data_IF_195277745175
#
_entry.id   IF_195277745175
#
_cell.length_a   1.000
_cell.length_b   1.000
_cell.length_c   1.000
_cell.angle_alpha   90.00
_cell.angle_beta   90.00
_cell.angle_gamma   90.00
#
_symmetry.space_group_name_H-M   'P 1'
#
loop_
_entity.id
_entity.type
_entity.pdbx_description
1 polymer ?
#
# COMPACT_ATOMS: atom_id res chain seq x y z
N UNK A 1 8.43 -29.02 -1.29
CA UNK A 1 7.67 -28.69 -0.53
C UNK A 1 8.26 -28.85 0.85
N UNK A 2 9.34 -29.57 1.21
CA UNK A 2 9.49 -29.08 3.09
C UNK A 2 10.07 -27.89 3.21
N UNK A 3 10.81 -27.12 2.48
CA UNK A 3 10.94 -25.86 2.05
C UNK A 3 9.67 -24.62 2.23
N UNK A 4 9.00 -24.74 1.26
CA UNK A 4 7.11 -24.07 1.18
C UNK A 4 6.95 -24.79 2.95
N UNK A 5 7.03 -25.56 3.13
CA UNK A 5 5.94 -26.22 4.63
C UNK A 5 7.04 -25.24 5.65
N UNK A 6 8.54 -25.01 5.28
CA UNK A 6 9.12 -23.92 6.61
C UNK A 6 9.19 -22.77 6.76
N UNK A 7 8.61 -22.00 5.72
CA UNK A 7 8.46 -20.80 5.09
C UNK A 7 7.45 -20.54 5.51
N UNK A 8 6.02 -21.29 5.74
CA UNK A 8 4.38 -20.79 6.43
C UNK A 8 4.68 -21.05 7.55
N UNK A 9 5.71 -21.00 8.41
CA UNK A 9 5.51 -21.30 9.93
C UNK A 9 6.40 -20.00 10.18
N UNK A 10 6.76 -18.78 9.27
CA UNK A 10 7.24 -17.69 9.51
C UNK A 10 5.54 -16.61 9.26
N UNK A 11 5.57 -15.35 9.76
CA UNK A 11 4.53 -14.88 9.21
C UNK A 11 5.03 -13.96 7.76
N UNK A 12 3.86 -13.47 7.39
CA UNK A 12 4.23 -12.98 5.91
C UNK A 12 3.95 -11.46 6.15
N UNK A 13 3.71 -10.77 7.23
CA UNK A 13 3.80 -9.24 7.42
C UNK A 13 5.26 -8.90 6.95
N UNK A 14 5.24 -7.43 6.93
CA UNK A 14 6.69 -7.09 6.63
C UNK A 14 7.44 -6.98 8.34
N UNK A 15 6.70 -6.63 9.08
CA UNK A 15 7.44 -6.63 10.68
C UNK A 15 8.01 -8.48 11.17
N UNK A 16 6.92 -9.13 10.66
CA UNK A 16 7.51 -10.48 11.04
C UNK A 16 8.80 -11.10 10.19
N UNK A 17 8.65 -10.53 8.86
CA UNK A 17 9.67 -10.74 7.92
C UNK A 17 11.18 -9.85 8.35
N UNK A 18 10.89 -8.95 8.65
CA UNK A 18 12.23 -8.29 9.14
C UNK A 18 12.57 -8.82 10.33
N UNK A 19 12.08 -9.05 11.16
CA UNK A 19 12.32 -10.05 12.67
C UNK A 19 13.17 -10.92 12.32
N UNK A 20 12.71 -12.09 11.58
CA UNK A 20 12.64 -13.58 11.13
C UNK A 20 13.64 -13.80 10.66
N UNK A 21 14.35 -15.06 11.14
CA UNK A 21 15.28 -15.88 10.21
C UNK A 21 15.42 -15.59 8.95
N UNK A 22 16.27 -15.35 8.11
CA UNK A 22 16.15 -15.15 6.77
C UNK A 22 16.85 -16.83 6.14
N UNK A 23 15.96 -17.02 5.82
CA UNK A 23 15.91 -18.89 5.16
C UNK A 23 15.99 -18.54 3.83
N UNK A 24 16.79 -19.60 2.62
CA UNK A 24 16.92 -19.88 2.37
C UNK A 24 16.60 -21.45 1.12
N UNK A 25 16.24 -21.65 -0.16
CA UNK A 25 16.83 -23.21 -1.03
C UNK A 25 17.56 -22.22 -2.46
N UNK A 26 18.35 -22.98 -2.29
CA UNK A 26 19.12 -22.67 -3.32
C UNK A 26 18.88 -23.74 -4.37
N UNK A 27 18.64 -23.35 -5.87
CA UNK A 27 18.50 -23.76 -6.85
C UNK A 27 19.31 -24.89 -8.21
N UNK A 28 19.52 -25.22 -8.57
CA UNK A 28 20.49 -25.70 -9.83
C UNK A 28 20.44 -24.99 -10.62
N UNK A 29 19.47 -23.45 -10.87
CA UNK A 29 19.26 -22.60 -11.82
C UNK A 29 20.74 -21.30 -11.52
N UNK A 30 21.18 -20.98 -12.51
CA UNK A 30 22.10 -19.70 -12.29
C UNK A 30 20.71 -18.81 -13.64
N UNK A 31 21.29 -17.43 -13.34
CA UNK A 31 20.77 -16.02 -13.71
C UNK A 31 21.69 -15.61 -14.41
N UNK A 32 21.67 -15.70 -15.88
CA UNK A 32 22.72 -14.43 -16.31
C UNK A 32 22.29 -12.90 -16.19
N UNK A 33 23.51 -12.28 -15.85
CA UNK A 33 23.01 -10.87 -15.84
C UNK A 33 22.75 -10.27 -17.04
N UNK A 34 21.58 -9.79 -17.04
CA UNK A 34 21.47 -8.46 -18.32
C UNK A 34 22.79 -7.72 -19.20
N UNK A 35 23.23 -7.08 -18.05
CA UNK A 35 23.69 -5.63 -18.44
C UNK A 35 25.54 -6.50 -18.29
N UNK A 36 26.14 -7.67 -17.95
CA UNK A 36 27.12 -8.53 -18.14
C UNK A 36 26.78 -9.86 -18.13
N UNK A 37 26.68 -10.16 -19.73
CA UNK A 37 26.39 -11.48 -19.56
C UNK A 37 27.40 -13.19 -19.75
N UNK A 38 28.50 -12.44 -19.09
CA UNK A 38 30.25 -13.12 -18.56
C UNK A 38 29.71 -13.95 -17.08
N UNK A 39 28.39 -12.61 -16.60
CA UNK A 39 28.47 -13.03 -14.79
C UNK A 39 26.96 -14.02 -15.03
N UNK A 40 27.05 -14.62 -14.00
CA UNK A 40 25.72 -16.10 -13.51
C UNK A 40 25.57 -16.06 -12.42
N UNK A 41 24.25 -15.74 -11.82
CA UNK A 41 24.30 -15.50 -10.14
C UNK A 41 23.17 -16.60 -9.79
N UNK A 42 23.95 -17.37 -8.82
CA UNK A 42 22.47 -18.35 -8.30
C UNK A 42 21.14 -18.02 -8.16
N UNK A 43 20.82 -18.45 -8.31
CA UNK A 43 18.89 -18.66 -7.80
C UNK A 43 18.07 -19.18 -6.82
N UNK A 44 17.89 -18.34 -5.82
CA UNK A 44 17.75 -19.03 -4.65
C UNK A 44 16.12 -18.73 -4.19
N UNK A 45 15.52 -19.67 -3.53
CA UNK A 45 14.12 -19.09 -2.49
C UNK A 45 14.08 -18.94 -1.49
N UNK A 46 13.89 -17.71 -1.08
CA UNK A 46 13.83 -17.26 -0.11
C UNK A 46 12.50 -16.60 0.64
N UNK A 47 12.64 -17.01 1.82
CA UNK A 47 11.24 -16.19 2.97
C UNK A 47 10.74 -15.16 3.00
N UNK A 48 11.81 -13.84 2.58
CA UNK A 48 11.38 -12.71 2.61
C UNK A 48 11.70 -12.04 1.59
N UNK A 49 11.75 -12.59 0.30
CA UNK A 49 11.14 -12.36 -1.20
C UNK A 49 9.69 -12.53 -1.70
N UNK A 50 8.87 -11.12 -0.93
CA UNK A 50 7.59 -11.01 -1.46
C UNK A 50 7.17 -11.53 -2.97
N UNK A 51 5.94 -11.63 -3.14
CA UNK A 51 5.41 -12.21 -4.62
C UNK A 51 4.71 -10.57 -5.00
N UNK A 52 4.26 -9.87 -4.59
CA UNK A 52 3.93 -8.32 -4.15
C UNK A 52 5.22 -6.98 -4.83
N UNK A 53 6.72 -7.63 -4.57
CA UNK A 53 7.39 -6.82 -5.01
C UNK A 53 8.24 -7.32 -5.75
N UNK A 54 8.82 -6.66 -6.84
CA UNK A 54 9.33 -7.28 -8.39
C UNK A 54 8.77 -8.32 -9.35
N UNK A 55 7.69 -8.35 -9.09
CA UNK A 55 6.91 -9.86 -9.26
C UNK A 55 7.39 -11.04 -8.65
N UNK A 56 7.69 -11.11 -7.65
CA UNK A 56 8.29 -12.02 -6.86
C UNK A 56 9.73 -12.75 -7.44
N UNK A 57 10.42 -12.00 -8.27
CA UNK A 57 12.16 -12.51 -8.30
C UNK A 57 12.33 -10.99 -8.25
N UNK A 58 13.61 -10.98 -7.36
CA UNK A 58 14.58 -9.69 -7.42
C UNK A 58 15.68 -10.28 -7.67
N UNK A 59 17.00 -8.74 -7.78
CA UNK A 59 18.33 -9.12 -7.99
C UNK A 59 18.46 -8.45 -6.53
N UNK A 60 19.63 -9.85 -5.70
CA UNK A 60 19.87 -9.11 -4.72
C UNK A 60 20.76 -8.62 -4.38
N UNK A 61 21.64 -7.35 -3.61
CA UNK A 61 22.20 -6.51 -3.54
C UNK A 61 22.50 -6.48 -1.81
N UNK A 62 23.72 -7.49 -1.62
CA UNK A 62 24.35 -8.33 -0.48
C UNK A 62 25.26 -6.78 0.43
N UNK A 63 25.82 -6.10 -0.80
CA UNK A 63 26.72 -4.93 0.26
C UNK A 63 25.69 -3.82 0.48
N UNK A 64 24.45 -3.58 -0.03
CA UNK A 64 23.58 -2.30 0.00
C UNK A 64 22.25 -2.64 0.52
N UNK A 65 21.63 -3.96 0.81
CA UNK A 65 20.29 -4.32 1.34
C UNK A 65 21.18 -5.19 3.23
N UNK A 66 20.62 -4.91 4.16
CA UNK A 66 20.88 -5.71 4.98
C UNK A 66 20.35 -6.90 4.79
N UNK A 67 18.70 -7.32 4.56
CA UNK A 67 18.46 -8.56 4.41
C UNK A 67 19.47 -9.55 3.70
N UNK A 68 19.89 -9.31 2.66
CA UNK A 68 20.41 -9.40 1.53
C UNK A 68 21.75 -9.72 1.80
N UNK A 69 22.63 -8.83 3.11
CA UNK A 69 23.98 -9.22 3.51
C UNK A 69 23.75 -10.55 4.54
N UNK A 70 22.91 -10.12 5.34
CA UNK A 70 22.60 -11.52 6.42
C UNK A 70 22.79 -12.56 5.41
N UNK A 71 21.48 -12.51 4.72
CA UNK A 71 21.72 -13.73 3.45
C UNK A 71 22.80 -14.29 3.17
N UNK A 72 23.80 -13.36 2.45
CA UNK A 72 24.81 -14.07 1.89
C UNK A 72 25.68 -14.27 3.06
N UNK A 73 25.78 -13.73 3.62
CA UNK A 73 26.83 -14.59 4.93
C UNK A 73 26.82 -15.57 5.40
N UNK A 74 25.13 -15.84 5.79
CA UNK A 74 24.76 -17.27 5.85
C UNK A 74 24.57 -18.61 5.33
N UNK A 75 25.10 -18.04 3.81
CA UNK A 75 24.74 -19.02 2.51
C UNK A 75 26.25 -18.78 1.77
N UNK A 76 27.16 -17.63 2.51
CA UNK A 76 28.45 -17.85 2.26
C UNK A 76 28.19 -17.17 0.36
N UNK A 77 27.95 -16.52 0.15
CA UNK A 77 27.28 -15.64 -1.27
C UNK A 77 28.83 -14.64 -1.14
N UNK A 78 28.79 -14.27 -2.44
CA UNK A 78 30.48 -13.32 -2.37
C UNK A 78 29.27 -12.02 -1.90
N UNK A 79 29.89 -10.89 -1.35
CA UNK A 79 29.50 -9.43 -0.84
C UNK A 79 30.45 -8.81 -1.75
N UNK A 80 30.02 -7.74 -2.60
CA UNK A 80 30.71 -7.16 -3.37
C UNK A 80 30.00 -5.68 -3.18
N UNK A 81 31.01 -5.04 -2.47
CA UNK A 81 31.00 -3.42 -2.46
C UNK A 81 31.02 -2.73 -3.63
N UNK A 82 29.57 -2.01 -4.48
CA UNK A 82 29.28 -1.08 -5.56
C UNK A 82 29.24 0.06 -4.86
N UNK A 83 28.44 0.57 -3.61
CA UNK A 83 28.73 1.71 -3.69
C UNK A 83 29.33 2.30 -2.41
N UNK A 84 29.97 3.43 -2.52
CA UNK A 84 31.06 4.18 -1.37
C UNK A 84 30.51 5.28 -0.96
N UNK A 85 30.65 5.58 0.74
CA UNK A 85 30.15 7.03 0.83
C UNK A 85 31.00 8.17 -0.07
N UNK A 86 30.42 9.51 0.06
CA UNK A 86 30.97 10.06 -1.14
C UNK A 86 32.50 10.89 -0.17
N UNK A 87 32.65 10.86 1.10
CA UNK A 87 33.74 10.81 1.77
C UNK A 87 34.72 9.72 2.22
N UNK A 88 34.89 8.47 1.42
CA UNK A 88 35.57 7.23 1.23
C UNK A 88 36.40 7.45 -0.05
N UNK A 89 37.65 6.73 0.22
CA UNK A 89 38.28 6.34 -1.22
C UNK A 89 37.86 4.94 -2.09
N UNK A 90 38.42 4.90 -3.35
CA UNK A 90 37.67 3.43 -3.94
C UNK A 90 38.50 2.15 -3.31
N UNK A 91 38.95 2.19 -2.14
CA UNK A 91 39.66 0.99 -1.21
C UNK A 91 38.43 0.49 -0.24
N UNK A 92 37.38 1.18 -0.21
CA UNK A 92 36.12 1.15 0.66
C UNK A 92 35.23 0.00 0.11
N UNK A 93 35.11 -0.92 1.65
CA UNK A 93 35.12 -2.06 1.63
C UNK A 93 33.58 -2.73 2.74
N UNK A 94 32.75 -3.25 2.65
CA UNK A 94 31.77 -3.90 3.42
C UNK A 94 32.24 -4.92 4.25
N UNK A 95 31.89 -4.89 5.75
CA UNK A 95 32.69 -5.66 6.32
C UNK A 95 31.52 -6.31 7.27
N UNK A 96 31.00 -5.83 8.43
CA UNK A 96 30.40 -5.93 9.33
C UNK A 96 28.47 -5.70 8.76
N UNK A 97 28.19 -4.73 7.96
CA UNK A 97 26.58 -4.20 7.88
C UNK A 97 26.90 -3.90 6.65
N UNK A 98 25.47 -3.86 5.98
CA UNK A 98 25.30 -3.25 4.69
C UNK A 98 25.51 -2.11 4.81
N UNK A 99 25.86 -0.78 3.81
CA UNK A 99 25.96 0.21 3.37
C UNK A 99 24.75 0.67 2.67
N UNK A 100 23.61 1.30 3.01
CA UNK A 100 22.15 2.00 2.26
C UNK A 100 22.47 2.99 2.14
N UNK A 101 23.20 4.01 2.33
CA UNK A 101 23.41 5.54 2.42
C UNK A 101 23.86 5.86 0.61
N UNK A 102 23.74 6.79 0.29
CA UNK A 102 23.84 7.16 -0.90
C UNK A 102 25.41 7.62 -1.22
N UNK A 103 25.95 7.45 -2.64
CA UNK A 103 27.34 7.30 -2.52
C UNK A 103 28.10 7.57 -4.06
N UNK A 104 28.79 7.09 -4.47
CA UNK A 104 29.74 7.03 -5.69
C UNK A 104 29.85 5.42 -6.16
N UNK A 105 29.13 5.12 -7.26
CA UNK A 105 29.40 3.80 -7.76
C UNK A 105 31.14 3.26 -8.11
N UNK A 106 31.30 1.92 -7.69
CA UNK A 106 32.91 1.93 -7.42
C UNK A 106 32.67 0.06 -8.18
N UNK A 107 33.46 -0.75 -8.54
CA UNK A 107 33.13 -2.19 -8.87
C UNK A 107 31.89 -2.27 -10.15
N UNK A 108 31.60 -1.06 -10.85
CA UNK A 108 30.00 -1.17 -11.45
C UNK A 108 30.25 -0.98 -12.85
N UNK A 109 31.29 -1.47 -13.56
CA UNK A 109 31.99 -1.59 -14.70
C UNK A 109 31.90 -0.12 -15.62
N UNK A 110 30.55 0.03 -16.03
CA UNK A 110 30.60 1.43 -17.21
C UNK A 110 29.13 2.27 -16.38
N UNK A 111 28.91 2.21 -15.08
CA UNK A 111 28.03 2.55 -13.85
C UNK A 111 29.29 3.44 -12.43
N UNK A 112 30.41 2.95 -12.94
CA UNK A 112 31.52 4.04 -12.03
C UNK A 112 31.83 5.33 -12.56
N UNK A 113 31.82 5.82 -10.92
CA UNK A 113 31.79 6.97 -10.97
C UNK A 113 30.79 8.15 -10.74
N UNK A 114 29.19 7.43 -11.31
CA UNK A 114 28.41 8.05 -10.48
C UNK A 114 27.23 7.94 -9.81
N UNK A 115 26.63 8.69 -9.45
CA UNK A 115 26.23 9.01 -8.30
C UNK A 115 24.96 7.81 -8.15
N UNK A 116 24.67 6.95 -7.01
CA UNK A 116 24.00 6.57 -6.60
C UNK A 116 23.07 7.21 -5.36
N UNK A 117 21.82 7.12 -5.32
CA UNK A 117 20.75 6.36 -6.19
C UNK A 117 20.43 7.25 -7.80
N UNK A 118 20.40 8.47 -8.09
CA UNK A 118 19.93 9.21 -8.61
C UNK A 118 20.40 9.43 -9.92
N UNK A 119 21.87 9.37 -10.50
CA UNK A 119 22.24 9.01 -11.60
C UNK A 119 22.21 7.50 -12.27
N UNK A 120 22.38 6.62 -11.34
CA UNK A 120 22.61 5.36 -11.52
C UNK A 120 21.56 4.28 -11.94
N UNK A 121 20.52 4.46 -11.78
CA UNK A 121 19.21 4.38 -11.39
C UNK A 121 18.57 4.77 -12.90
N UNK A 122 18.75 6.09 -13.15
CA UNK A 122 18.34 6.67 -14.40
C UNK A 122 19.14 5.85 -15.69
N UNK A 123 20.25 5.79 -15.37
CA UNK A 123 21.59 5.17 -16.53
C UNK A 123 20.64 3.85 -16.92
N UNK A 124 20.81 2.81 -15.51
CA UNK A 124 20.40 1.38 -16.12
C UNK A 124 19.23 1.38 -16.42
N UNK A 125 18.26 1.91 -16.24
CA UNK A 125 17.00 2.18 -16.81
C UNK A 125 17.07 2.31 -18.31
N UNK A 126 17.38 3.42 -18.70
CA UNK A 126 17.77 4.01 -20.29
C UNK A 126 18.29 2.80 -20.98
N UNK A 127 19.45 1.85 -20.68
CA UNK A 127 20.37 0.82 -21.46
C UNK A 127 19.23 -0.58 -21.12
N UNK A 128 18.69 -0.84 -20.44
CA UNK A 128 17.46 -1.99 -19.86
C UNK A 128 16.52 -1.53 -21.13
N UNK A 129 15.73 -0.44 -21.51
CA UNK A 129 14.93 -0.07 -22.02
C UNK A 129 15.68 0.07 -23.55
N UNK A 130 17.02 0.32 -23.94
CA UNK A 130 17.45 0.55 -25.18
C UNK A 130 17.68 -0.90 -25.84
N UNK A 131 17.95 -1.63 -24.86
CA UNK A 131 18.34 -3.58 -24.87
C UNK A 131 16.79 -4.04 -25.00
N UNK A 132 15.82 -2.98 -25.30
CA UNK A 132 14.27 -3.87 -24.93
C UNK A 132 14.67 -5.44 -23.87
N UNK A 133 14.85 -5.22 -22.95
CA UNK A 133 14.93 -6.01 -21.93
C UNK A 133 14.35 -5.90 -20.65
N UNK A 134 14.22 -4.50 -20.34
CA UNK A 134 13.12 -4.28 -19.45
C UNK A 134 12.74 -2.68 -19.22
N UNK A 135 11.76 -2.82 -18.57
CA UNK A 135 11.72 -1.26 -18.86
C UNK A 135 10.94 -0.14 -17.18
N UNK A 136 11.18 1.21 -17.28
CA UNK A 136 10.69 1.61 -15.99
C UNK A 136 9.63 1.40 -15.82
N UNK A 137 9.92 1.50 -14.20
CA UNK A 137 8.44 1.14 -13.35
C UNK A 137 8.38 2.03 -12.17
N UNK A 138 7.56 2.47 -11.66
CA UNK A 138 7.07 3.62 -11.20
C UNK A 138 6.07 2.57 -9.90
N UNK A 139 6.54 2.20 -8.67
CA UNK A 139 5.49 1.45 -7.73
C UNK A 139 5.30 2.46 -6.47
N UNK A 140 4.18 2.78 -6.48
CA UNK A 140 3.25 3.53 -5.51
C UNK A 140 3.51 2.97 -4.01
N UNK A 141 3.69 3.37 -2.62
CA UNK A 141 4.28 3.16 -1.39
C UNK A 141 2.78 3.14 -0.86
N UNK A 142 2.34 3.64 -1.25
CA UNK A 142 0.81 3.69 -0.32
C UNK A 142 -0.28 2.86 -0.87
N UNK A 143 -0.70 2.26 -0.03
CA UNK A 143 -1.30 0.72 0.01
C UNK A 143 -3.37 1.38 -0.21
N UNK A 144 -3.87 0.72 -0.85
CA UNK A 144 -5.54 0.87 -0.60
C UNK A 144 -6.29 0.88 0.36
N UNK A 145 -6.94 1.93 0.60
CA UNK A 145 -7.48 2.23 1.57
C UNK A 145 -8.49 1.11 1.63
N UNK A 146 -8.51 -0.09 2.81
CA UNK A 146 -10.15 -1.07 2.69
C UNK A 146 -10.22 -0.05 3.38
N UNK A 147 -11.95 0.33 3.40
CA UNK A 147 -12.73 1.08 3.44
C UNK A 147 -13.79 0.51 4.69
N UNK A 148 -13.49 -1.15 4.44
CA UNK A 148 -14.72 -1.88 4.53
C UNK A 148 -14.90 -2.70 6.49
N UNK A 149 -15.38 -2.46 7.35
CA UNK A 149 -14.98 -3.11 8.95
C UNK A 149 -16.02 -4.21 9.11
N UNK A 150 -15.42 -4.98 9.62
CA UNK A 150 -16.47 -6.15 10.28
C UNK A 150 -17.08 -5.45 11.93
N UNK A 151 -17.89 -4.56 11.79
CA UNK A 151 -18.82 -4.14 13.29
C UNK A 151 -19.48 -3.67 13.00
N UNK A 152 -20.38 -3.22 14.68
CA UNK A 152 -21.39 -2.72 14.46
C UNK A 152 -21.50 -0.63 14.61
N UNK A 153 -20.13 -0.37 15.19
CA UNK A 153 -20.06 1.14 14.93
C UNK A 153 -19.68 1.64 13.50
N UNK A 154 -20.17 2.33 12.40
CA UNK A 154 -19.87 2.86 11.48
C UNK A 154 -20.92 3.07 10.65
N UNK A 155 -20.55 4.15 9.45
CA UNK A 155 -21.97 4.31 8.24
C UNK A 155 -21.85 2.91 7.57
N UNK A 156 -23.39 2.17 7.67
CA UNK A 156 -23.37 1.11 6.74
C UNK A 156 -23.19 1.11 5.22
N UNK A 157 -23.24 0.66 4.83
CA UNK A 157 -22.63 0.49 2.94
C UNK A 157 -23.65 -0.04 2.55
N UNK A 158 -24.11 1.25 1.54
CA UNK A 158 -25.34 1.49 1.19
C UNK A 158 -25.30 0.32 0.24
N UNK A 159 -24.65 -0.65 0.07
CA UNK A 159 -24.98 -1.49 -1.61
C UNK A 159 -25.62 -3.25 -1.04
N UNK A 160 -26.25 -4.26 -1.86
CA UNK A 160 -26.60 -5.45 -1.71
C UNK A 160 -26.16 -6.12 -2.34
N UNK A 161 -26.13 -7.71 -2.14
CA UNK A 161 -25.63 -8.88 -2.85
C UNK A 161 -26.74 -9.76 -3.45
N UNK A 162 -26.89 -10.21 -4.87
CA UNK A 162 -27.74 -11.20 -4.70
C UNK A 162 -27.09 -12.74 -4.76
N UNK A 163 -27.36 -13.72 -4.68
CA UNK A 163 -26.65 -15.08 -5.11
C UNK A 163 -25.52 -15.92 -5.39
N UNK A 164 -25.46 -14.60 -6.16
CA UNK A 164 -24.02 -14.44 -6.96
C UNK A 164 -23.12 -14.00 -6.77
N UNK A 165 -23.08 -13.03 -5.44
CA UNK A 165 -22.39 -12.40 -4.94
C UNK A 165 -22.86 -10.92 -5.94
N UNK A 166 -23.26 -10.75 -6.91
CA UNK A 166 -23.17 -9.68 -7.95
C UNK A 166 -23.90 -8.60 -6.34
N UNK A 167 -23.45 -6.90 -6.78
CA UNK A 167 -23.78 -6.20 -5.94
C UNK A 167 -24.56 -4.90 -6.77
N UNK A 168 -25.29 -4.63 -5.80
CA UNK A 168 -26.69 -3.54 -6.14
C UNK A 168 -26.47 -2.38 -4.99
N UNK A 169 -26.34 -1.49 -5.94
CA UNK A 169 -26.31 0.04 -4.84
C UNK A 169 -27.91 -0.03 -4.62
N UNK A 170 -28.03 0.48 -3.34
CA UNK A 170 -29.15 0.65 -2.48
C UNK A 170 -30.04 2.07 -2.55
N UNK A 171 -31.26 2.48 -3.71
CA UNK A 171 -31.78 2.86 -4.28
C UNK A 171 -31.51 4.69 -3.51
N UNK A 172 -31.65 5.59 -4.27
CA UNK A 172 -31.82 6.76 -3.14
C UNK A 172 -32.88 6.66 -1.82
N UNK A 173 -34.16 6.23 -2.83
CA UNK A 173 -35.66 5.99 -2.21
C UNK A 173 -35.39 5.46 -0.33
N UNK A 174 -34.48 4.79 -0.21
CA UNK A 174 -34.72 3.38 0.43
C UNK A 174 -33.10 4.05 1.34
N UNK A 175 -32.44 5.49 1.43
CA UNK A 175 -31.72 5.95 2.37
C UNK A 175 -32.11 7.24 3.13
N UNK A 176 -31.94 7.20 4.09
CA UNK A 176 -30.15 5.99 4.59
C UNK A 176 -30.51 4.95 5.05
N UNK A 177 -29.49 4.28 5.05
CA UNK A 177 -29.49 2.65 5.53
C UNK A 177 -29.19 2.71 7.33
N UNK A 178 -30.27 2.42 8.23
CA UNK A 178 -30.36 2.79 9.43
C UNK A 178 -29.48 1.75 10.00
N UNK A 179 -28.98 1.99 10.63
CA UNK A 179 -28.25 0.40 11.66
C UNK A 179 -29.57 0.14 12.65
N UNK A 180 -29.85 -1.59 12.83
CA UNK A 180 -30.71 -2.28 13.78
C UNK A 180 -30.24 -1.96 15.31
N UNK A 181 -31.40 -1.41 16.10
CA UNK A 181 -31.17 -1.25 17.36
C UNK A 181 -31.00 -2.14 18.43
N UNK A 182 -32.00 -3.22 18.43
CA UNK A 182 -31.58 -4.63 19.30
C UNK A 182 -30.57 -5.17 18.75
N UNK A 183 -29.33 -5.17 18.72
CA UNK A 183 -28.04 -6.09 18.12
C UNK A 183 -27.64 -6.63 19.86
N UNK A 184 -27.05 -8.08 19.24
CA UNK A 184 -26.47 -8.70 20.55
C UNK A 184 -24.73 -8.34 19.84
N UNK A 185 -23.62 -7.36 20.73
CA UNK A 185 -22.43 -6.82 20.58
C UNK A 185 -21.67 -7.87 21.35
N UNK A 186 -22.08 -8.88 21.81
CA UNK A 186 -20.80 -9.88 22.36
C UNK A 186 -20.75 -11.41 21.64
N UNK A 187 -21.43 -10.73 20.25
CA UNK A 187 -20.75 -12.29 19.32
C UNK A 187 -19.65 -12.13 18.96
N UNK A 188 -18.96 -13.43 18.41
CA UNK A 188 -18.08 -13.25 17.30
C UNK A 188 -18.20 -13.28 16.39
N UNK A 189 -16.98 -12.54 15.65
CA UNK A 189 -17.14 -11.76 14.45
C UNK A 189 -17.87 -10.85 14.00
N UNK A 190 -18.91 -10.18 12.69
CA UNK A 190 -19.37 -9.37 12.74
C UNK A 190 -20.61 -9.25 13.21
N UNK A 191 -21.11 -8.35 14.39
CA UNK A 191 -22.85 -8.39 15.11
C UNK A 191 -23.61 -8.18 13.74
N UNK A 192 -23.27 -7.37 13.07
CA UNK A 192 -24.59 -7.28 11.92
C UNK A 192 -24.67 -8.74 11.00
N UNK A 193 -23.74 -9.84 11.05
CA UNK A 193 -24.34 -10.84 10.15
C UNK A 193 -24.92 -11.83 10.52
N UNK A 194 -25.55 -11.72 12.14
CA UNK A 194 -26.27 -12.33 13.03
C UNK A 194 -27.94 -11.81 12.61
N UNK A 195 -27.90 -10.63 11.90
CA UNK A 195 -28.98 -10.02 12.06
C UNK A 195 -29.97 -10.03 10.30
N UNK A 196 -30.55 -11.16 10.25
CA UNK A 196 -30.94 -12.00 9.03
C UNK A 196 -32.08 -11.13 9.14
N UNK A 197 -33.18 -10.61 9.57
CA UNK A 197 -34.40 -9.60 9.17
C UNK A 197 -33.94 -8.37 8.96
N UNK A 198 -32.61 -7.83 9.36
CA UNK A 198 -32.47 -6.24 9.30
C UNK A 198 -31.35 -6.56 6.93
N UNK A 199 -30.66 -7.84 7.10
CA UNK A 199 -29.64 -8.01 6.21
C UNK A 199 -30.89 -8.18 4.85
N UNK A 200 -31.67 -8.65 4.94
CA UNK A 200 -32.59 -8.89 3.51
C UNK A 200 -33.36 -7.96 3.49
N UNK A 201 -33.12 -7.46 2.03
CA UNK A 201 -34.16 -6.63 1.30
C UNK A 201 -34.62 -6.66 -0.38
N UNK A 202 -35.72 -6.07 -0.48
CA UNK A 202 -35.46 -6.10 -1.94
C UNK A 202 -35.97 -5.04 -2.72
N UNK A 203 -35.26 -4.55 -3.53
CA UNK A 203 -34.60 -3.72 -4.67
C UNK A 203 -35.25 -4.27 -5.58
N UNK A 204 -36.30 -3.82 -6.67
CA UNK A 204 -37.29 -3.43 -7.97
C UNK A 204 -37.47 -5.13 -8.17
N UNK A 205 -37.99 -5.84 -7.14
CA UNK A 205 -38.14 -7.02 -7.12
C UNK A 205 -37.50 -8.38 -6.91
N UNK A 206 -36.43 -8.03 -6.93
CA UNK A 206 -35.13 -8.90 -6.60
C UNK A 206 -34.92 -8.82 -4.82
N UNK A 207 -35.12 -10.21 -4.60
CA UNK A 207 -34.45 -10.39 -3.14
C UNK A 207 -33.10 -10.91 -2.92
N UNK A 208 -32.18 -9.72 -2.12
CA UNK A 208 -31.21 -9.54 -2.18
C UNK A 208 -30.83 -9.48 -0.18
N UNK A 209 -29.28 -9.76 -0.30
CA UNK A 209 -28.86 -9.23 1.20
C UNK A 209 -28.04 -8.37 0.89
N UNK A 210 -28.00 -7.50 2.27
CA UNK A 210 -27.48 -6.45 2.30
C UNK A 210 -26.18 -6.31 2.97
N UNK A 211 -25.04 -5.76 2.40
CA UNK A 211 -23.60 -5.72 3.09
C UNK A 211 -23.83 -5.31 4.58
N UNK A 212 -23.24 -6.53 5.49
CA UNK A 212 -22.96 -6.16 6.66
C UNK A 212 -22.01 -5.75 7.56
N UNK A 213 -20.96 -5.20 6.58
CA UNK A 213 -19.80 -4.44 7.21
C UNK A 213 -20.37 -3.00 6.88
N UNK A 214 -19.52 -2.29 7.60
CA UNK A 214 -19.90 -1.00 7.73
C UNK A 214 -18.53 0.12 7.73
N UNK A 215 -18.80 1.15 6.92
CA UNK A 215 -17.59 1.92 6.59
C UNK A 215 -16.51 2.27 8.26
N UNK A 216 -15.24 2.87 7.17
CA UNK A 216 -13.99 2.96 8.74
C UNK A 216 -14.61 4.50 9.15
N UNK A 217 -14.81 4.60 10.43
CA UNK A 217 -15.12 5.80 11.01
C UNK A 217 -14.28 7.14 10.39
N UNK A 218 -12.93 6.88 9.70
CA UNK A 218 -12.42 7.70 8.83
C UNK A 218 -12.76 7.88 7.96
N UNK A 219 -13.80 7.56 7.25
CA UNK A 219 -14.57 7.81 6.34
C UNK A 219 -15.71 9.16 5.95
N UNK A 220 -16.44 9.16 7.26
CA UNK A 220 -16.89 10.48 7.92
C UNK A 220 -16.00 11.18 8.56
N UNK A 221 -15.02 11.14 9.15
CA UNK A 221 -14.33 12.20 9.76
C UNK A 221 -13.52 12.69 8.30
N UNK A 222 -13.40 12.07 7.18
CA UNK A 222 -12.50 13.02 5.93
C UNK A 222 -12.89 13.80 5.57
N UNK A 223 -14.78 14.40 5.91
CA UNK A 223 -15.44 15.34 5.08
C UNK A 223 -16.39 16.37 6.31
N UNK A 224 -15.86 15.87 7.36
CA UNK A 224 -17.16 16.62 8.52
C UNK A 224 -16.69 17.93 8.42
N UNK A 225 -16.06 18.43 8.14
CA UNK A 225 -15.63 19.97 8.01
C UNK A 225 -16.23 20.81 6.76
N UNK A 226 -16.62 20.27 5.57
CA UNK A 226 -17.41 20.54 4.88
C UNK A 226 -18.89 20.27 4.83
N UNK A 227 -19.84 19.51 6.10
CA UNK A 227 -20.82 19.66 6.61
C UNK A 227 -21.20 20.56 7.80
N UNK A 228 -19.84 21.26 8.35
CA UNK A 228 -20.24 22.38 8.95
C UNK A 228 -19.88 23.38 8.36
N UNK A 229 -19.47 23.82 7.18
CA UNK A 229 -20.32 24.87 6.21
C UNK A 229 -21.25 25.36 6.22
N UNK A 230 -22.61 23.61 6.11
CA UNK A 230 -23.79 23.44 5.95
C UNK A 230 -24.28 22.98 7.06
N UNK A 231 -24.60 23.28 8.28
CA UNK A 231 -25.32 22.81 9.38
C UNK A 231 -26.38 22.52 9.30
N UNK A 232 -27.39 23.04 9.10
CA UNK A 232 -28.51 23.25 8.89
C UNK A 232 -29.23 22.85 7.49
N UNK A 233 -28.41 21.67 6.32
CA UNK A 233 -28.90 21.61 5.09
C UNK A 233 -28.73 19.88 5.44
N UNK A 234 -29.81 19.23 5.25
CA UNK A 234 -31.03 18.33 5.78
C UNK A 234 -31.09 17.15 4.17
N UNK A 235 -31.14 17.50 2.82
CA UNK A 235 -30.91 16.95 1.68
C UNK A 235 -29.69 16.34 0.90
N UNK A 236 -28.60 17.32 1.51
CA UNK A 236 -27.34 17.28 1.00
C UNK A 236 -26.37 17.21 2.41
N UNK A 237 -24.96 16.54 2.10
CA UNK A 237 -23.78 16.56 3.30
C UNK A 237 -23.95 17.78 3.14
N UNK A 238 -23.75 18.79 2.18
CA UNK A 238 -23.08 20.03 2.25
C UNK A 238 -23.61 20.78 1.16
N UNK A 239 -23.96 22.23 1.15
CA UNK A 239 -24.12 23.11 -0.54
C UNK A 239 -22.87 23.92 -0.43
N UNK A 240 -22.89 23.91 -2.27
CA UNK A 240 -21.80 23.92 -3.05
C UNK A 240 -21.32 25.64 -2.36
N UNK A 241 -22.42 26.30 -2.69
CA UNK A 241 -22.02 28.44 -2.16
C UNK A 241 -21.82 28.09 -0.95
N UNK A 242 -21.60 27.45 0.14
CA UNK A 242 -20.87 27.58 1.52
C UNK A 242 -19.63 26.90 1.66
N UNK A 243 -19.52 26.12 0.47
CA UNK A 243 -18.25 25.25 0.72
C UNK A 243 -17.32 26.26 0.00
N UNK A 244 -18.09 26.85 -1.26
CA UNK A 244 -17.14 27.60 -1.76
C UNK A 244 -17.07 29.38 -1.12
N UNK A 245 -17.38 29.36 -0.04
CA UNK A 245 -17.26 30.73 0.98
C UNK A 245 -16.46 30.20 2.03
N UNK A 246 -16.16 28.76 2.57
CA UNK A 246 -15.80 28.62 4.01
C UNK A 246 -14.08 27.74 3.40
N UNK A 247 -13.96 27.54 2.56
CA UNK A 247 -12.73 26.70 2.40
C UNK A 247 -11.39 27.54 1.33
N UNK A 248 -10.62 26.73 0.91
CA UNK A 248 -10.07 25.73 2.34
C UNK A 248 -9.85 26.17 3.64
N UNK A 249 -9.47 25.25 4.81
CA UNK A 249 -9.31 25.78 5.81
C UNK A 249 -8.11 26.15 6.33
N UNK A 250 -8.68 27.86 6.52
CA UNK A 250 -7.20 28.36 6.92
C UNK A 250 -6.18 28.08 7.85
N UNK A 251 -6.80 27.39 8.47
CA UNK A 251 -5.82 27.33 9.90
C UNK A 251 -6.24 25.56 10.35
N UNK A 252 -5.83 24.38 10.50
CA UNK A 252 -6.17 23.37 11.23
C UNK A 252 -5.27 22.41 12.30
N UNK A 253 -5.78 22.67 13.30
CA UNK A 253 -5.11 22.07 14.08
C UNK A 253 -5.12 20.63 15.09
N UNK A 254 -4.31 19.86 15.22
CA UNK A 254 -4.09 18.27 15.74
C UNK A 254 -3.27 17.76 15.73
N UNK A 255 -3.32 16.53 16.41
CA UNK A 255 -2.48 15.63 16.87
C UNK A 255 -1.51 15.15 16.06
N UNK A 256 -0.61 15.25 15.98
CA UNK A 256 0.92 15.08 14.94
C UNK A 256 0.71 13.37 13.96
N UNK A 257 -0.10 13.03 14.99
CA UNK A 257 -0.41 11.56 14.54
C UNK A 257 -1.45 11.07 13.14
N UNK A 258 -1.86 12.52 13.31
CA UNK A 258 -3.53 12.67 12.17
C UNK A 258 -2.56 13.23 10.78
N UNK A 259 -1.41 13.04 10.91
CA UNK A 259 -0.62 13.88 10.08
C UNK A 259 -0.15 11.98 8.75
N UNK A 260 -0.75 11.27 9.41
CA UNK A 260 -0.74 9.57 8.54
C UNK A 260 -1.93 9.07 8.38
N UNK A 261 -2.84 10.07 9.13
CA UNK A 261 -4.50 9.15 9.03
C UNK A 261 -5.01 10.26 8.88
N UNK A 262 -5.85 10.97 9.79
CA UNK A 262 -7.23 12.18 9.23
C UNK A 262 -6.53 12.83 8.15
N UNK A 263 -5.34 13.40 8.44
CA UNK A 263 -4.85 14.39 6.99
C UNK A 263 -4.88 14.07 5.79
N UNK A 264 -3.78 12.34 5.48
CA UNK A 264 -4.28 12.02 4.37
C UNK A 264 -5.45 11.64 3.91
N UNK A 265 -6.50 10.65 4.94
CA UNK A 265 -8.08 10.57 4.59
C UNK A 265 -8.77 11.83 4.27
N UNK A 266 -8.63 13.07 4.59
CA UNK A 266 -9.26 14.21 4.47
C UNK A 266 -8.80 14.45 2.51
N UNK A 267 -7.15 14.27 2.66
CA UNK A 267 -6.67 15.20 1.62
C UNK A 267 -7.36 13.72 0.04
N UNK A 268 -7.20 12.66 0.56
CA UNK A 268 -7.78 11.67 -0.21
C UNK A 268 -9.28 11.94 -1.01
N UNK A 269 -9.89 12.20 0.30
CA UNK A 269 -11.72 12.12 0.04
C UNK A 269 -11.64 13.76 -0.81
N UNK A 270 -10.99 14.88 -0.64
CA UNK A 270 -11.94 15.72 -1.64
C UNK A 270 -10.96 15.75 -2.37
N UNK A 271 -9.98 14.83 -2.81
CA UNK A 271 -9.63 14.43 -4.47
C UNK A 271 -10.45 13.32 -4.98
N UNK A 272 -11.47 12.50 -4.17
CA UNK A 272 -12.04 11.94 -4.81
C UNK A 272 -13.50 12.56 -4.92
N UNK A 273 -13.92 13.42 -4.35
CA UNK A 273 -15.54 14.44 -4.72
C UNK A 273 -15.10 15.24 -5.82
N UNK A 274 -14.04 15.52 -5.82
CA UNK A 274 -13.83 16.31 -7.04
C UNK A 274 -13.45 15.57 -8.70
N UNK A 275 -13.04 14.46 -8.32
CA UNK A 275 -12.84 13.29 -9.64
C UNK A 275 -14.10 13.41 -10.50
N UNK A 276 -14.03 13.56 -11.89
CA UNK A 276 -14.83 13.85 -12.75
C UNK A 276 -15.93 14.55 -12.42
N UNK A 277 -15.95 15.47 -11.63
CA UNK A 277 -17.14 16.52 -11.03
C UNK A 277 -16.37 18.40 -11.00
N UNK A 278 -16.73 18.36 -11.97
CA UNK A 278 -16.64 19.97 -12.48
C UNK A 278 -17.03 20.91 -11.91
N UNK A 279 -17.98 20.86 -11.05
CA UNK A 279 -18.91 21.47 -9.91
C UNK A 279 -18.01 21.63 -8.52
N UNK A 280 -17.21 20.62 -8.03
CA UNK A 280 -16.20 20.51 -7.31
C UNK A 280 -14.94 20.97 -7.62
N UNK A 281 -14.46 22.22 -7.15
CA UNK A 281 -12.53 22.27 -7.54
C UNK A 281 -11.79 22.34 -6.77
N UNK A 282 -12.49 22.11 -5.28
CA UNK A 282 -11.79 22.12 -3.99
C UNK A 282 -10.95 20.64 -3.56
N UNK A 283 -9.16 20.72 -4.26
CA UNK A 283 -8.25 19.71 -4.14
C UNK A 283 -7.39 19.48 -2.91
N UNK A 284 -7.47 20.50 -2.15
CA UNK A 284 -7.17 20.03 -0.35
C UNK A 284 -7.94 21.18 0.39
N UNK A 285 -7.61 20.39 1.55
CA UNK A 285 -9.36 21.08 2.59
C UNK A 285 -8.35 21.50 3.17
N UNK A 286 -7.27 22.16 3.57
CA UNK A 286 -6.26 23.43 4.46
C UNK A 286 -5.28 23.56 3.48
N UNK A 287 -5.25 24.93 3.92
CA UNK A 287 -4.06 25.69 3.60
C UNK A 287 -3.05 25.86 4.14
#
# INVERSE_FOLDING_TARGET
>A
IKFKNECSKTGTTEEAIAVGEKIGFETDLKAINPLNPSQKVPVFFANFVLMDYGFGAVFGCPAHDQRDFDFAKKYNLEIKTVVKPLNENDNFKIDSEAYAGPGILINSEFLNGLEAPNESVLKTINILEEKKIGKKQINFRLKDWGISRQRYWGCPIPVAYDENGKDYPIPKSMLPVKLPNNIDLNVKGNPLDNQNDWKKIEIDGKKLTRETDTLDTFVCSSWYYLRFCSPKENNYGYKKEDTDYWMPVDQYIGGVEHAILHLLYSRFFMRALSHENDKFNLKEPFD
#
